data_IF_833863668801
#
_entry.id   IF_833863668801
#
_cell.length_a   1.000
_cell.length_b   1.000
_cell.length_c   1.000
_cell.angle_alpha   90.00
_cell.angle_beta   90.00
_cell.angle_gamma   90.00
#
_symmetry.space_group_name_H-M   'P 1'
#
loop_
_entity.id
_entity.type
_entity.pdbx_description
1 polymer ?
#
# COMPACT_ATOMS: atom_id res chain seq x y z
N UNK A 1 9.00 20.42 52.10
CA UNK A 1 8.58 19.07 50.79
C UNK A 1 8.08 19.67 49.22
N UNK A 2 8.75 19.86 48.53
CA UNK A 2 8.47 20.29 47.42
C UNK A 2 7.47 19.17 46.83
N UNK A 3 6.43 20.05 46.13
CA UNK A 3 5.42 18.86 45.42
C UNK A 3 5.46 18.63 44.05
N UNK A 4 5.61 17.36 43.52
CA UNK A 4 6.42 16.84 42.42
C UNK A 4 4.99 16.89 41.69
N UNK A 5 4.83 17.77 40.71
CA UNK A 5 3.95 18.26 39.84
C UNK A 5 3.74 17.12 38.60
N UNK A 6 3.84 16.26 38.47
CA UNK A 6 3.57 15.18 37.21
C UNK A 6 2.35 15.75 36.36
N UNK A 7 2.59 16.35 35.70
CA UNK A 7 2.07 17.19 34.20
C UNK A 7 2.40 16.43 33.19
N UNK A 8 1.15 15.73 32.80
CA UNK A 8 1.14 14.71 31.81
C UNK A 8 1.25 16.05 30.43
N UNK A 9 2.21 15.79 29.74
CA UNK A 9 3.00 16.76 28.51
C UNK A 9 1.51 16.46 27.45
N UNK A 10 0.83 17.56 27.53
CA UNK A 10 -0.60 17.56 26.23
C UNK A 10 0.53 17.06 25.27
N UNK A 11 0.21 16.20 24.66
CA UNK A 11 0.45 16.06 22.81
C UNK A 11 -0.09 17.03 22.38
N UNK A 12 1.06 17.94 21.53
CA UNK A 12 0.62 19.03 20.28
C UNK A 12 0.12 18.09 19.51
N UNK A 13 -0.89 18.94 18.90
CA UNK A 13 -1.82 18.32 17.65
C UNK A 13 -1.01 18.41 16.38
N UNK A 14 0.40 19.65 16.43
CA UNK A 14 1.29 19.43 15.48
C UNK A 14 2.63 19.79 15.72
N UNK A 15 3.21 18.57 16.19
CA UNK A 15 4.39 18.63 16.71
C UNK A 15 5.57 19.24 16.01
N UNK A 16 5.93 20.13 16.38
CA UNK A 16 7.59 20.76 15.51
C UNK A 16 8.98 20.39 15.89
N UNK A 17 9.86 20.01 14.85
CA UNK A 17 10.88 19.29 15.37
C UNK A 17 11.73 20.15 14.91
N UNK A 18 12.87 20.99 16.10
CA UNK A 18 14.26 21.70 15.65
C UNK A 18 15.13 21.16 15.12
N UNK A 19 16.06 22.07 14.41
CA UNK A 19 16.69 21.74 13.38
C UNK A 19 18.08 20.72 14.21
N UNK A 20 18.25 21.00 15.24
CA UNK A 20 19.69 20.14 16.18
C UNK A 20 18.85 18.44 16.77
N UNK A 21 17.49 18.24 16.10
CA UNK A 21 16.90 16.68 16.68
C UNK A 21 16.92 16.54 15.49
N UNK A 22 16.28 16.84 13.93
CA UNK A 22 16.16 16.61 12.99
C UNK A 22 17.45 15.55 12.43
N UNK A 23 17.48 14.30 12.16
CA UNK A 23 18.44 13.65 11.85
C UNK A 23 18.07 12.73 10.78
N UNK A 24 19.07 12.18 10.34
CA UNK A 24 18.86 10.53 9.29
C UNK A 24 18.16 10.21 9.47
N UNK A 25 17.33 9.18 9.31
CA UNK A 25 16.60 7.73 9.86
C UNK A 25 17.49 6.93 9.69
N UNK A 26 17.91 6.27 11.32
CA UNK A 26 19.32 5.17 11.30
C UNK A 26 18.65 3.74 10.62
N UNK A 27 16.94 3.52 10.09
CA UNK A 27 16.33 2.62 9.67
C UNK A 27 16.42 2.65 8.63
N UNK A 28 16.40 1.42 7.86
CA UNK A 28 16.09 1.26 6.16
C UNK A 28 14.90 1.79 6.06
N UNK A 29 14.06 3.08 5.67
CA UNK A 29 12.77 3.45 5.39
C UNK A 29 12.07 3.27 4.09
N UNK A 30 12.35 2.05 3.52
CA UNK A 30 11.90 1.55 1.67
C UNK A 30 11.49 0.06 2.66
N UNK A 31 10.53 -0.13 1.13
CA UNK A 31 9.90 -1.37 1.14
C UNK A 31 10.71 -2.10 -0.37
N UNK A 32 11.06 -1.31 -1.62
CA UNK A 32 12.34 -1.65 -2.25
C UNK A 32 13.27 -0.59 -2.27
N UNK A 33 14.50 -0.78 -2.18
CA UNK A 33 15.75 0.58 -1.79
C UNK A 33 15.51 1.41 -3.14
N UNK A 34 15.49 2.18 -3.29
CA UNK A 34 15.83 3.51 -3.93
C UNK A 34 14.65 3.43 -5.33
N UNK A 35 13.41 2.98 -4.75
CA UNK A 35 12.17 2.58 -5.59
C UNK A 35 10.62 2.71 -4.78
N UNK A 36 10.58 2.53 -3.88
CA UNK A 36 9.62 2.07 -3.26
C UNK A 36 9.99 3.14 -1.71
N UNK A 37 9.02 3.88 -0.70
CA UNK A 37 9.32 3.73 0.76
C UNK A 37 8.63 3.04 1.12
N UNK A 38 9.06 2.80 2.33
CA UNK A 38 7.87 2.19 3.89
C UNK A 38 6.48 2.29 3.96
N UNK A 39 6.19 3.82 3.57
CA UNK A 39 4.36 4.46 3.49
C UNK A 39 4.77 5.41 3.36
N UNK A 40 3.40 6.22 2.71
CA UNK A 40 3.02 6.84 1.57
C UNK A 40 1.95 6.75 0.58
N UNK A 41 1.80 7.70 0.05
CA UNK A 41 0.98 7.29 -1.16
C UNK A 41 2.07 7.33 -3.03
N UNK A 42 1.86 6.21 -3.30
CA UNK A 42 2.61 6.07 -4.92
C UNK A 42 1.89 6.21 -5.83
N UNK A 43 1.99 6.69 -6.89
CA UNK A 43 0.99 6.52 -8.16
C UNK A 43 2.04 5.51 -9.44
N UNK A 44 1.59 4.66 -10.02
CA UNK A 44 2.37 4.11 -10.86
C UNK A 44 1.13 4.68 -12.28
N UNK A 45 1.73 5.56 -13.06
CA UNK A 45 1.46 6.22 -14.22
C UNK A 45 1.75 5.74 -15.85
N UNK A 46 1.17 5.87 -16.16
CA UNK A 46 1.72 5.68 -18.04
C UNK A 46 0.42 5.10 -18.98
N UNK A 47 0.76 4.85 -20.12
CA UNK A 47 -0.54 4.90 -21.01
C UNK A 47 -0.96 3.47 -20.87
N UNK A 48 -2.53 3.62 -21.34
CA UNK A 48 -3.17 2.04 -21.40
C UNK A 48 -2.40 1.09 -22.29
N UNK A 49 -2.43 -0.33 -21.30
CA UNK A 49 -1.84 -1.71 -22.24
C UNK A 49 -0.70 -1.60 -22.24
N UNK A 50 0.03 -0.47 -21.44
CA UNK A 50 1.57 -0.57 -21.53
C UNK A 50 2.48 -1.54 -20.41
N UNK A 51 1.68 -2.13 -20.18
CA UNK A 51 2.14 -3.42 -19.17
C UNK A 51 2.05 -3.32 -17.23
N UNK A 52 1.37 -1.95 -16.65
CA UNK A 52 2.13 -1.60 -15.92
C UNK A 52 1.10 -2.20 -14.59
N UNK A 53 0.17 -2.75 -14.73
CA UNK A 53 -0.20 -4.19 -13.92
C UNK A 53 0.80 -5.08 -13.70
N UNK A 54 1.10 -5.59 -14.91
CA UNK A 54 1.91 -6.90 -15.01
C UNK A 54 3.27 -6.54 -14.16
N UNK A 55 3.67 -5.26 -14.51
CA UNK A 55 5.06 -4.90 -13.95
C UNK A 55 5.38 -4.47 -12.26
N UNK A 56 3.74 -4.03 -11.86
CA UNK A 56 3.52 -3.72 -10.30
C UNK A 56 2.92 -5.12 -10.01
N UNK A 57 2.42 -6.25 -10.40
CA UNK A 57 2.12 -7.38 -9.78
C UNK A 57 3.35 -8.51 -9.44
N UNK A 58 4.48 -8.11 -10.50
CA UNK A 58 5.73 -9.06 -10.24
C UNK A 58 6.77 -7.96 -9.09
N UNK A 59 6.59 -6.60 -8.66
CA UNK A 59 7.42 -5.72 -7.80
C UNK A 59 6.20 -6.86 -6.61
N UNK A 60 5.60 -6.34 -6.01
CA UNK A 60 4.69 -7.36 -5.02
C UNK A 60 4.79 -8.16 -4.69
N UNK A 61 4.87 -8.69 -5.65
CA UNK A 61 5.26 -10.30 -5.51
C UNK A 61 6.65 -10.71 -4.86
N UNK A 62 7.61 -9.84 -5.41
CA UNK A 62 8.75 -9.57 -4.86
C UNK A 62 8.85 -9.12 -3.09
N UNK A 63 8.34 -8.33 -2.96
CA UNK A 63 7.75 -7.73 -1.39
C UNK A 63 7.21 -8.72 -0.94
N UNK A 64 5.73 -9.97 -1.47
CA UNK A 64 5.37 -10.83 -0.71
C UNK A 64 6.71 -11.69 0.19
N UNK A 65 7.79 -12.30 -0.87
CA UNK A 65 8.58 -13.15 -1.03
C UNK A 65 9.45 -12.89 -0.33
N UNK A 66 10.10 -11.49 0.39
CA UNK A 66 11.50 -11.36 0.65
C UNK A 66 12.51 -11.17 -0.34
N UNK A 67 12.03 -11.29 -1.71
CA UNK A 67 13.12 -11.22 -3.18
C UNK A 67 13.77 -9.80 -3.40
N UNK A 68 15.14 -9.87 -3.69
CA UNK A 68 15.63 -8.60 -4.07
C UNK A 68 14.68 -8.25 -5.74
N UNK A 69 14.36 -7.11 -5.77
CA UNK A 69 13.87 -6.96 -7.14
C UNK A 69 14.54 -6.14 -7.93
N UNK A 70 14.99 -6.84 -9.19
CA UNK A 70 15.91 -6.13 -10.07
C UNK A 70 17.16 -5.73 -9.52
N UNK A 71 18.21 -6.20 -8.32
CA UNK A 71 19.17 -5.87 -7.86
C UNK A 71 18.93 -4.68 -6.61
N UNK A 72 17.83 -4.36 -6.39
CA UNK A 72 17.32 -3.69 -5.40
C UNK A 72 16.66 -4.55 -4.28
N UNK A 73 17.20 -3.87 -3.18
CA UNK A 73 16.80 -4.80 -1.95
C UNK A 73 15.72 -4.56 -1.46
N UNK A 74 14.73 -5.79 -1.15
CA UNK A 74 13.38 -5.84 -0.94
C UNK A 74 13.23 -6.17 0.69
N UNK A 75 12.32 -5.24 1.60
CA UNK A 75 11.74 -5.75 2.83
C UNK A 75 10.55 -6.78 2.61
N UNK A 76 10.81 -7.76 3.38
CA UNK A 76 9.23 -8.74 2.74
C UNK A 76 8.49 -8.01 3.93
N UNK A 77 7.21 -8.33 3.45
CA UNK A 77 5.90 -7.85 4.04
C UNK A 77 4.33 -8.22 3.06
N UNK A 78 3.39 -8.43 4.09
CA UNK A 78 1.85 -8.75 3.28
C UNK A 78 1.67 -7.28 2.36
N UNK A 79 0.82 -8.11 1.29
CA UNK A 79 0.47 -7.37 0.03
C UNK A 79 -0.62 -7.58 -0.01
N UNK A 80 -1.90 -6.73 -0.16
CA UNK A 80 -3.12 -6.50 -0.34
C UNK A 80 -2.81 -5.88 -1.52
N UNK A 81 -3.77 -6.57 -2.46
CA UNK A 81 -4.16 -6.25 -4.14
C UNK A 81 -5.27 -6.26 -4.33
N UNK A 82 -6.15 -4.91 -4.51
CA UNK A 82 -7.32 -4.44 -4.99
C UNK A 82 -7.43 -4.63 -6.29
N UNK A 83 -7.33 -5.34 -7.39
CA UNK A 83 -7.96 -5.79 -8.69
C UNK A 83 -9.19 -5.48 -9.15
N UNK A 84 -9.51 -4.12 -9.28
CA UNK A 84 -10.74 -3.17 -9.52
C UNK A 84 -10.75 -3.84 -10.92
N UNK A 85 -10.36 -4.00 -12.12
CA UNK A 85 -10.27 -4.50 -13.42
C UNK A 85 -10.66 -5.61 -13.63
N UNK A 86 -11.73 -6.84 -13.32
CA UNK A 86 -12.00 -8.30 -14.36
C UNK A 86 -10.94 -9.36 -13.45
N UNK A 87 -11.21 -9.06 -12.25
CA UNK A 87 -10.98 -10.20 -11.58
C UNK A 87 -10.70 -11.70 -11.73
N UNK A 88 -11.19 -12.07 -13.15
CA UNK A 88 -10.52 -12.93 -14.28
C UNK A 88 -9.62 -13.34 -14.39
N UNK A 89 -9.10 -12.15 -15.20
CA UNK A 89 -8.11 -11.82 -15.79
C UNK A 89 -6.96 -11.67 -15.08
N UNK A 90 -7.26 -11.00 -13.65
CA UNK A 90 -5.87 -11.10 -13.11
C UNK A 90 -5.61 -12.85 -12.32
N UNK A 91 -6.24 -13.16 -11.87
CA UNK A 91 -6.09 -14.56 -10.88
C UNK A 91 -4.99 -15.52 -11.97
N UNK A 92 -5.42 -15.15 -13.75
CA UNK A 92 -5.03 -15.64 -14.68
C UNK A 92 -3.39 -15.49 -14.20
N UNK A 93 -2.90 -14.36 -14.52
CA UNK A 93 -2.01 -13.96 -13.91
C UNK A 93 -1.38 -14.12 -12.76
N UNK A 94 -1.85 -14.27 -11.50
CA UNK A 94 -1.20 -15.15 -10.73
C UNK A 94 -0.93 -16.68 -10.88
N UNK A 95 -1.81 -17.61 -11.30
CA UNK A 95 -1.37 -18.72 -11.97
C UNK A 95 -0.49 -18.83 -12.61
N UNK A 96 0.13 -18.14 -13.72
CA UNK A 96 1.35 -17.59 -14.59
C UNK A 96 2.49 -17.52 -13.98
N UNK A 97 2.31 -16.96 -13.17
CA UNK A 97 3.59 -16.01 -11.88
C UNK A 97 4.27 -17.55 -11.17
N UNK A 98 2.68 -17.89 -10.49
CA UNK A 98 3.13 -19.33 -9.48
C UNK A 98 3.44 -20.63 -10.38
N UNK A 99 3.54 -20.62 -11.88
CA UNK A 99 3.92 -21.38 -12.32
C UNK A 99 5.13 -21.48 -13.24
N UNK A 100 5.76 -19.74 -13.00
CA UNK A 100 7.24 -19.55 -13.50
C UNK A 100 8.15 -19.71 -12.63
N UNK A 101 7.16 -19.06 -11.29
CA UNK A 101 8.53 -18.91 -10.27
C UNK A 101 8.85 -19.49 -9.19
N UNK A 102 7.20 -20.23 -8.71
CA UNK A 102 7.47 -21.21 -7.11
C UNK A 102 7.60 -22.65 -7.60
N UNK A 103 7.30 -22.74 -9.06
CA UNK A 103 8.04 -24.51 -9.63
C UNK A 103 6.98 -25.28 -8.71
N UNK A 104 5.75 -24.80 -8.47
CA UNK A 104 4.82 -25.76 -7.38
C UNK A 104 5.28 -26.18 -6.12
N UNK A 105 6.91 -25.55 -6.10
CA UNK A 105 6.00 -25.49 -3.75
C UNK A 105 5.63 -24.55 -3.42
N UNK A 106 4.59 -25.04 -2.61
CA UNK A 106 3.35 -24.51 -2.24
C UNK A 106 4.18 -23.87 -0.81
N UNK A 107 4.51 -22.52 -1.21
CA UNK A 107 4.99 -21.95 -0.08
C UNK A 107 3.65 -20.90 0.37
N UNK A 108 3.31 -20.81 1.95
CA UNK A 108 2.88 -19.80 1.52
C UNK A 108 3.09 -18.04 1.59
N UNK A 109 2.47 -17.23 0.76
CA UNK A 109 2.98 -16.19 0.24
C UNK A 109 1.92 -15.10 1.15
N UNK A 110 2.25 -14.55 1.52
CA UNK A 110 1.39 -13.05 2.35
C UNK A 110 1.14 -12.30 1.66
N UNK A 111 0.35 -12.90 0.03
CA UNK A 111 -0.13 -11.63 -0.66
C UNK A 111 -1.68 -12.43 -0.84
N UNK A 112 -2.61 -11.61 -0.83
CA UNK A 112 -3.99 -11.23 -0.71
C UNK A 112 -4.51 -10.40 -1.73
N UNK A 113 -5.68 -11.28 -2.19
CA UNK A 113 -6.17 -10.75 -3.26
C UNK A 113 -7.80 -10.28 -3.27
N UNK A 114 -7.78 -8.53 -3.49
CA UNK A 114 -9.46 -8.38 -3.29
C UNK A 114 -10.21 -8.16 -5.10
N UNK A 115 -11.12 -8.88 -5.51
CA UNK A 115 -11.20 -8.85 -7.06
C UNK A 115 -13.01 -8.33 -6.77
N UNK A 116 -12.83 -7.13 -6.01
CA UNK A 116 -14.43 -6.82 -6.25
C UNK A 116 -14.22 -5.39 -6.54
N UNK A 117 -15.40 -4.54 -7.14
CA UNK A 117 -15.71 -3.51 -7.15
C UNK A 117 -15.65 -2.27 -5.50
N UNK A 118 -15.05 -1.35 -5.78
CA UNK A 118 -14.56 -0.49 -4.76
C UNK A 118 -15.07 0.77 -4.66
N UNK A 119 -15.54 1.77 -4.42
CA UNK A 119 -16.18 2.86 -4.09
C UNK A 119 -15.20 3.26 -2.86
N UNK A 120 -13.49 3.83 -3.33
CA UNK A 120 -12.28 3.90 -2.20
C UNK A 120 -13.00 5.17 -1.10
N UNK A 121 -13.58 5.99 -2.19
CA UNK A 121 -14.37 7.15 -1.10
C UNK A 121 -15.35 7.46 -0.23
N UNK A 122 -15.89 6.14 -0.42
CA UNK A 122 -17.14 5.88 0.39
C UNK A 122 -17.13 4.14 1.31
N UNK A 123 -15.80 3.42 0.80
CA UNK A 123 -16.19 2.40 1.65
C UNK A 123 -14.45 2.19 2.45
N UNK A 124 -13.71 3.31 2.28
CA UNK A 124 -12.23 3.24 2.79
C UNK A 124 -12.36 2.59 4.23
N UNK A 125 -13.56 3.04 5.05
CA UNK A 125 -13.42 2.57 6.49
C UNK A 125 -13.81 1.06 6.20
N UNK A 126 -14.66 0.93 5.52
CA UNK A 126 -15.25 -1.08 5.77
C UNK A 126 -13.80 -1.40 5.45
N UNK A 127 -13.27 -1.38 4.49
CA UNK A 127 -12.15 -2.00 3.35
C UNK A 127 -10.73 -1.93 4.68
N UNK A 128 -10.76 -1.03 5.64
CA UNK A 128 -9.94 -1.11 6.80
C UNK A 128 -10.06 -2.46 7.58
N UNK A 129 -11.49 -2.43 7.83
CA UNK A 129 -12.18 -3.32 9.01
C UNK A 129 -11.73 -4.48 8.56
N UNK A 130 -12.29 -4.58 7.04
CA UNK A 130 -12.06 -6.19 6.17
C UNK A 130 -10.75 -6.69 6.47
N UNK A 131 -9.49 -5.65 6.13
CA UNK A 131 -8.32 -6.04 6.28
C UNK A 131 -7.33 -6.21 6.92
N UNK A 132 -8.21 -5.60 8.38
CA UNK A 132 -7.93 -6.19 9.67
C UNK A 132 -8.37 -7.27 10.20
N UNK A 133 -9.46 -7.31 9.88
CA UNK A 133 -10.39 -8.85 10.46
C UNK A 133 -9.32 -9.76 10.00
N UNK A 134 -9.45 -9.74 8.07
CA UNK A 134 -8.97 -10.91 7.71
C UNK A 134 -7.50 -11.44 7.76
N UNK A 135 -6.70 -10.55 8.09
CA UNK A 135 -5.27 -10.35 8.75
C UNK A 135 -5.03 -10.65 9.94
N UNK A 136 -6.22 -11.13 10.91
CA UNK A 136 -6.25 -11.49 12.26
C UNK A 136 -5.31 -10.32 12.66
N UNK A 137 -5.62 -9.18 12.63
CA UNK A 137 -4.05 -7.66 13.36
C UNK A 137 -2.95 -7.34 12.61
N UNK A 138 -2.47 -8.61 11.97
CA UNK A 138 -1.25 -8.50 11.15
C UNK A 138 -1.39 -6.90 10.14
N UNK A 139 -0.21 -6.49 9.94
CA UNK A 139 -0.37 -5.33 8.82
C UNK A 139 0.06 -5.28 7.65
N UNK A 140 -0.47 -5.00 6.49
CA UNK A 140 0.18 -4.60 5.06
C UNK A 140 1.06 -4.14 5.27
N UNK A 141 1.56 -4.45 4.23
CA UNK A 141 3.26 -3.54 4.22
C UNK A 141 2.89 -2.80 2.83
N UNK A 142 2.12 -3.05 1.84
CA UNK A 142 1.62 -2.14 1.22
C UNK A 142 0.20 -2.41 0.53
N UNK A 143 -0.69 -2.09 0.53
CA UNK A 143 -2.04 -1.95 -0.32
C UNK A 143 -1.89 -1.12 -2.09
N UNK A 144 -2.35 -1.97 -2.60
CA UNK A 144 -2.49 -1.62 -3.96
C UNK A 144 -3.97 -1.60 -4.51
N UNK A 145 -3.81 -0.20 -5.41
CA UNK A 145 -5.24 -0.11 -5.75
C UNK A 145 -5.35 0.20 -7.23
N UNK A 146 -6.04 -1.36 -8.32
CA UNK A 146 -5.64 -1.11 -9.96
C UNK A 146 -6.94 -1.30 -10.24
N UNK A 147 -7.38 -0.15 -10.96
CA UNK A 147 -7.45 0.99 -10.91
C UNK A 147 -7.21 1.92 -10.43
N UNK A 148 -6.98 3.26 -10.25
CA UNK A 148 -7.60 4.88 -9.87
C UNK A 148 -8.75 5.45 -9.92
N UNK A 149 -9.24 4.81 -11.52
CA UNK A 149 -10.45 5.48 -11.92
C UNK A 149 -11.18 4.53 -11.58
N UNK A 150 -11.30 3.15 -11.09
CA UNK A 150 -12.26 1.88 -11.06
C UNK A 150 -12.43 2.78 -9.16
N UNK A 151 -11.87 2.88 -8.18
CA UNK A 151 -11.94 3.17 -7.23
C UNK A 151 -12.23 4.63 -6.98
N UNK A 152 -12.58 5.16 -8.00
CA UNK A 152 -12.90 6.58 -7.70
C UNK A 152 -14.70 6.63 -8.81
N UNK A 153 -15.43 7.01 -7.64
CA UNK A 153 -16.62 7.16 -8.37
C UNK A 153 -16.92 8.69 -8.48
N UNK A 154 -16.50 9.85 -9.55
CA UNK A 154 -16.30 10.85 -9.88
C UNK A 154 -15.26 10.95 -10.89
N UNK A 155 -15.02 12.53 -11.19
CA UNK A 155 -14.35 12.75 -12.35
C UNK A 155 -12.85 12.70 -12.04
N UNK A 156 -11.86 12.36 -12.15
CA UNK A 156 -10.31 12.37 -12.10
C UNK A 156 -9.88 13.89 -12.58
N UNK A 157 -10.49 14.66 -13.32
CA UNK A 157 -10.17 15.64 -13.32
C UNK A 157 -10.59 16.68 -12.68
N UNK A 158 -11.38 16.65 -11.62
CA UNK A 158 -12.20 17.52 -10.79
C UNK A 158 -11.06 17.28 -9.30
N UNK A 159 -10.53 18.57 -8.73
CA UNK A 159 -9.99 18.44 -8.04
C UNK A 159 -10.06 18.25 -6.18
N UNK A 160 -11.82 18.44 -6.58
CA UNK A 160 -12.66 17.98 -5.36
C UNK A 160 -13.17 16.35 -5.02
N UNK A 161 -12.90 15.74 -6.10
CA UNK A 161 -13.06 14.00 -6.19
C UNK A 161 -11.80 13.35 -5.58
N UNK A 162 -11.13 13.67 -6.34
CA UNK A 162 -9.02 14.02 -6.16
C UNK A 162 -9.22 14.15 -5.10
N UNK A 163 -9.37 15.03 -3.75
CA UNK A 163 -9.01 15.44 -2.80
C UNK A 163 -9.74 14.52 -2.12
N UNK A 164 -10.85 14.34 -1.90
CA UNK A 164 -11.89 13.10 -1.12
C UNK A 164 -10.91 11.84 -1.34
N UNK A 165 -10.64 10.87 -2.61
CA UNK A 165 -9.88 9.91 -2.49
C UNK A 165 -8.66 9.89 -2.12
N UNK A 166 -7.52 11.01 -2.05
CA UNK A 166 -6.06 11.12 -1.16
C UNK A 166 -6.78 10.80 0.14
N UNK A 167 -7.54 11.45 0.72
CA UNK A 167 -7.97 11.13 1.91
C UNK A 167 -8.61 10.50 2.48
N UNK A 168 -9.41 9.59 1.71
CA UNK A 168 -9.39 8.01 1.37
C UNK A 168 -8.38 6.72 1.47
N UNK A 169 -7.28 7.52 0.64
CA UNK A 169 -6.12 6.44 0.84
C UNK A 169 -5.33 6.56 1.86
N UNK A 170 -5.52 8.00 2.26
CA UNK A 170 -4.45 8.40 3.80
C UNK A 170 -4.57 7.73 4.65
N UNK A 171 -6.31 7.66 4.94
CA UNK A 171 -6.71 6.76 5.82
C UNK A 171 -6.50 5.07 6.28
N UNK A 172 -5.88 4.66 5.16
CA UNK A 172 -5.48 3.60 4.89
C UNK A 172 -4.31 3.35 5.15
N UNK A 173 -3.53 4.60 4.88
CA UNK A 173 -1.92 4.97 5.03
C UNK A 173 -1.69 4.45 6.37
N UNK A 174 -2.57 5.38 6.96
CA UNK A 174 -2.51 5.30 8.25
C UNK A 174 -3.26 4.47 9.24
N UNK A 175 -4.02 4.05 9.16
CA UNK A 175 -4.17 2.77 10.04
C UNK A 175 -3.57 2.08 9.49
N UNK A 176 -2.59 1.31 9.08
CA UNK A 176 -1.82 0.19 8.64
C UNK A 176 -0.18 0.78 8.79
N UNK A 177 0.09 1.53 8.85
CA UNK A 177 1.11 2.28 8.57
C UNK A 177 2.11 2.16 7.52
N UNK A 178 0.88 1.77 6.20
CA UNK A 178 1.89 0.84 5.03
C UNK A 178 2.25 2.32 3.87
N UNK A 179 2.69 1.51 2.86
CA UNK A 179 2.48 2.07 1.95
C UNK A 179 1.66 1.75 0.55
N UNK A 180 0.14 2.90 0.42
CA UNK A 180 -0.62 2.61 -0.76
C UNK A 180 -0.61 3.15 -1.84
N UNK A 181 -0.49 1.91 -2.88
CA UNK A 181 -0.34 2.49 -4.52
C UNK A 181 -1.43 2.40 -5.22
N UNK A 182 -1.53 3.57 -5.89
CA UNK A 182 -2.24 3.24 -7.24
C UNK A 182 -1.42 3.24 -8.31
N UNK A 183 -2.65 2.38 -9.28
CA UNK A 183 -2.33 2.05 -11.01
C UNK A 183 -3.53 3.23 -11.75
N UNK A 184 -2.66 3.99 -12.68
CA UNK A 184 -3.24 4.99 -13.13
C UNK A 184 -2.85 4.84 -14.35
N UNK A 185 -3.60 5.59 -15.51
CA UNK A 185 -4.04 5.40 -17.16
C UNK A 185 -3.25 7.02 -17.39
#
# INVERSE_FOLDING_TARGET
MPRTQTGARQRNRFPLETWEIIAMPTSSNYLVKGILPRTGLAVAWGAPKCGKSFKIFDLVMHIALGRNYRGHKTRQGIVVYCALEGGHGFINRIVAWKKRYLNGHDRSVPFYLMAQSLNLIADYKDLITDIDDQLGGDRPAIVVIDTLNRALIGDENKSEDMAKLIKAADALRVAFGCLVMFIHH
#
